data_IF_461730528484
#
_entry.id   IF_461730528484
#
_cell.length_a   1.000
_cell.length_b   1.000
_cell.length_c   1.000
_cell.angle_alpha   90.00
_cell.angle_beta   90.00
_cell.angle_gamma   90.00
#
_symmetry.space_group_name_H-M   'P 1'
#
loop_
_entity.id
_entity.type
_entity.pdbx_description
1 polymer ?
#
# COMPACT_ATOMS: atom_id res chain seq x y z
N UNK A 1 6.77 22.99 -15.29
CA UNK A 1 7.42 22.63 -14.33
C UNK A 1 7.36 21.00 -13.71
N UNK A 2 7.98 19.88 -14.24
CA UNK A 2 8.15 19.05 -13.72
C UNK A 2 9.02 18.86 -12.57
N UNK A 3 7.97 18.53 -11.12
CA UNK A 3 8.89 18.74 -10.20
C UNK A 3 9.67 17.29 -10.45
N UNK A 4 10.39 17.22 -9.54
CA UNK A 4 11.41 15.29 -9.43
C UNK A 4 9.91 14.51 -9.56
N UNK A 5 10.17 13.61 -10.41
CA UNK A 5 9.28 12.59 -10.55
C UNK A 5 9.21 11.65 -8.97
N UNK A 6 8.63 11.56 -8.39
CA UNK A 6 8.06 11.26 -6.71
C UNK A 6 8.60 9.66 -7.55
N UNK A 7 9.20 8.59 -6.62
CA UNK A 7 8.73 6.90 -6.52
C UNK A 7 7.54 7.14 -6.27
N UNK A 8 6.81 6.04 -7.55
CA UNK A 8 5.53 5.86 -7.65
C UNK A 8 4.98 4.37 -7.51
N UNK A 9 4.34 3.91 -6.39
CA UNK A 9 4.36 2.78 -6.15
C UNK A 9 2.73 2.69 -6.10
N UNK A 10 2.06 1.20 -6.76
CA UNK A 10 0.66 0.73 -7.55
C UNK A 10 0.50 0.04 -6.28
N UNK A 11 -0.33 0.30 -5.54
CA UNK A 11 -1.05 -0.52 -4.24
C UNK A 11 -1.81 -1.58 -4.58
N UNK A 12 -1.55 -3.32 -4.36
CA UNK A 12 -2.66 -4.18 -4.94
C UNK A 12 -3.21 -4.16 -3.44
N UNK A 13 -4.49 -4.99 -4.10
CA UNK A 13 -5.85 -5.03 -2.90
C UNK A 13 -5.48 -5.64 -1.46
N UNK A 14 -4.54 -6.80 -2.08
CA UNK A 14 -4.17 -7.40 -0.93
C UNK A 14 -3.22 -6.35 0.24
N UNK A 15 -2.96 -5.65 0.14
CA UNK A 15 -2.29 -4.52 1.19
C UNK A 15 -2.86 -3.50 1.58
N UNK A 16 -4.14 -3.30 0.79
CA UNK A 16 -5.17 -2.38 0.96
C UNK A 16 -5.82 -2.62 1.86
N UNK A 17 -6.21 -4.17 2.24
CA UNK A 17 -7.19 -5.24 2.69
C UNK A 17 -6.99 -5.09 4.66
N UNK A 18 -5.82 -5.52 5.19
CA UNK A 18 -5.08 -5.16 6.35
C UNK A 18 -5.08 -3.80 7.13
N UNK A 19 -5.66 -2.79 7.94
CA UNK A 19 -5.92 -1.51 8.30
C UNK A 19 -4.39 -1.27 8.80
N UNK A 20 -3.69 -1.79 9.51
CA UNK A 20 -2.41 -1.49 10.12
C UNK A 20 -1.38 -1.52 8.77
N UNK A 21 -1.18 -2.41 7.79
CA UNK A 21 -0.45 -2.11 6.22
C UNK A 21 -0.79 -1.04 5.42
N UNK A 22 -2.33 -0.67 5.35
CA UNK A 22 -3.35 0.32 5.03
C UNK A 22 -2.38 1.82 5.40
N UNK A 23 -2.92 1.67 6.87
CA UNK A 23 -2.32 2.95 7.36
C UNK A 23 -0.75 3.45 7.61
N UNK A 24 -0.23 2.71 7.51
CA UNK A 24 1.23 2.33 7.31
C UNK A 24 2.09 2.97 5.89
N UNK A 25 1.19 2.27 4.80
CA UNK A 25 1.80 3.18 3.59
C UNK A 25 0.63 4.43 3.18
N UNK A 26 -0.28 4.59 3.55
CA UNK A 26 -0.89 5.81 3.80
C UNK A 26 -0.36 6.75 4.71
N UNK A 27 0.05 6.36 5.61
CA UNK A 27 1.10 7.63 6.44
C UNK A 27 2.06 7.66 5.66
N UNK A 28 3.19 6.94 5.57
CA UNK A 28 4.07 7.25 4.17
C UNK A 28 3.97 8.17 3.06
N UNK A 29 2.85 7.60 2.63
CA UNK A 29 2.11 8.50 1.06
C UNK A 29 2.24 10.39 1.55
N UNK A 30 1.27 9.85 2.52
CA UNK A 30 0.57 11.46 3.13
C UNK A 30 1.94 12.20 3.17
N UNK A 31 3.06 11.94 3.86
CA UNK A 31 4.01 12.16 4.29
C UNK A 31 5.25 12.20 2.97
N UNK A 32 4.82 11.99 2.04
CA UNK A 32 5.55 12.40 1.29
C UNK A 32 6.57 11.69 0.33
N UNK A 33 6.82 10.54 1.51
CA UNK A 33 7.96 9.43 0.86
C UNK A 33 7.64 8.93 -0.63
N UNK A 34 6.28 8.60 -1.22
CA UNK A 34 6.31 8.24 -2.37
C UNK A 34 4.61 9.02 -2.90
N UNK A 35 4.66 8.58 -4.32
CA UNK A 35 3.65 8.71 -4.73
C UNK A 35 2.63 7.43 -5.00
N UNK A 36 1.44 7.58 -4.36
CA UNK A 36 0.81 6.46 -4.19
C UNK A 36 -0.40 5.86 -5.25
N UNK A 37 -0.37 5.23 -5.70
CA UNK A 37 -1.15 4.56 -7.16
C UNK A 37 -2.23 3.51 -6.86
N UNK A 38 -3.81 3.43 -7.07
CA UNK A 38 -4.51 1.80 -7.46
C UNK A 38 -5.62 3.05 -8.33
N UNK A 39 -6.71 1.61 -8.50
CA UNK A 39 -7.63 1.67 -9.11
C UNK A 39 -8.92 1.73 -8.46
N UNK A 40 -10.25 1.79 -8.97
CA UNK A 40 -11.33 1.38 -8.22
C UNK A 40 -11.96 -0.31 -8.49
N UNK A 41 -11.31 -0.60 -9.86
CA UNK A 41 -11.25 -2.08 -9.49
C UNK A 41 -10.43 -2.87 -8.08
N UNK A 42 -9.57 -2.49 -7.92
CA UNK A 42 -8.45 -2.62 -6.65
C UNK A 42 -9.39 -2.50 -5.58
N UNK A 43 -10.07 -1.36 -5.29
CA UNK A 43 -11.32 -0.88 -4.38
C UNK A 43 -12.43 -1.94 -4.15
N UNK A 44 -12.65 -2.47 -5.46
CA UNK A 44 -13.69 -3.15 -5.30
C UNK A 44 -13.08 -4.31 -4.41
N UNK A 45 -12.01 -4.97 -4.83
CA UNK A 45 -11.68 -6.49 -4.58
C UNK A 45 -11.35 -6.11 -2.95
N UNK A 46 -10.69 -5.02 -2.45
CA UNK A 46 -9.76 -5.13 -0.99
C UNK A 46 -11.70 -4.94 -0.14
N UNK A 47 -12.29 -3.99 -0.36
CA UNK A 47 -14.20 -3.85 -0.06
C UNK A 47 -14.44 -5.60 -0.12
N UNK A 48 -15.14 -6.07 -0.97
CA UNK A 48 -15.52 -7.30 -1.29
C UNK A 48 -15.14 -8.13 -0.08
N UNK A 49 -13.58 -8.45 -0.64
CA UNK A 49 -12.87 -9.68 0.18
C UNK A 49 -13.20 -9.31 2.23
N UNK A 50 -13.00 -7.91 2.72
CA UNK A 50 -13.44 -7.46 3.86
C UNK A 50 -14.82 -7.59 4.09
N UNK A 51 -15.72 -7.40 2.88
CA UNK A 51 -17.30 -7.51 3.62
C UNK A 51 -17.53 -9.31 3.55
N UNK A 52 -16.68 -10.19 2.80
CA UNK A 52 -16.79 -11.47 3.19
C UNK A 52 -15.63 -11.57 4.79
N UNK A 53 -14.92 -11.95 4.77
CA UNK A 53 -14.63 -12.00 6.21
C UNK A 53 -15.27 -11.35 7.00
N UNK A 54 -16.00 -10.25 7.45
CA UNK A 54 -16.49 -9.55 7.89
C UNK A 54 -17.64 -8.85 7.46
N UNK A 55 -18.85 -9.67 7.38
CA UNK A 55 -19.98 -9.58 7.29
C UNK A 55 -20.62 -8.38 7.39
N UNK A 56 -20.25 -7.72 9.17
CA UNK A 56 -21.05 -6.92 9.93
C UNK A 56 -20.35 -5.11 9.06
N UNK A 57 -19.52 -5.20 8.55
CA UNK A 57 -18.69 -4.01 7.82
C UNK A 57 -19.74 -3.73 6.12
N UNK A 58 -20.65 -4.89 6.18
CA UNK A 58 -21.15 -4.56 4.61
C UNK A 58 -21.90 -3.31 4.58
N UNK A 59 -20.99 -2.21 3.43
CA UNK A 59 -21.85 -0.82 3.07
C UNK A 59 -21.22 0.04 4.31
N UNK A 60 -20.43 -0.01 5.19
CA UNK A 60 -19.74 0.34 5.98
C UNK A 60 -18.01 0.55 5.97
N UNK A 61 -17.82 0.68 4.40
CA UNK A 61 -16.33 0.58 4.03
C UNK A 61 -15.97 1.65 3.40
N UNK A 62 -17.28 2.30 2.59
CA UNK A 62 -17.33 3.31 1.66
C UNK A 62 -16.46 4.81 2.12
N UNK A 63 -16.81 5.07 3.80
CA UNK A 63 -16.08 6.05 4.13
C UNK A 63 -14.44 5.87 4.48
N UNK A 64 -13.95 4.57 4.77
CA UNK A 64 -12.69 4.06 4.81
C UNK A 64 -12.16 4.62 3.42
N UNK A 65 -12.37 4.41 2.25
CA UNK A 65 -11.88 3.85 0.84
C UNK A 65 -12.14 5.56 0.54
N UNK A 66 -13.55 6.65 0.79
CA UNK A 66 -13.39 8.23 0.91
C UNK A 66 -12.23 8.75 1.55
N UNK A 67 -12.10 8.50 2.96
CA UNK A 67 -10.77 9.20 3.56
C UNK A 67 -9.20 8.84 2.76
N UNK A 68 -9.24 7.58 2.05
CA UNK A 68 -8.03 7.46 1.43
C UNK A 68 -7.94 8.06 0.27
N UNK A 69 -8.89 8.39 -0.64
CA UNK A 69 -9.04 8.81 -1.85
C UNK A 69 -8.88 10.70 -1.22
N UNK A 70 -9.27 11.10 -0.28
CA UNK A 70 -9.35 12.42 0.70
C UNK A 70 -7.64 12.66 0.66
N UNK A 71 -7.40 11.51 1.19
CA UNK A 71 -5.93 11.83 1.71
C UNK A 71 -4.86 11.72 0.70
N UNK A 72 -5.15 11.31 -0.33
CA UNK A 72 -3.97 11.31 -1.34
C UNK A 72 -5.30 11.58 -2.63
N UNK A 73 -4.96 12.96 -3.28
CA UNK A 73 -5.42 13.51 -4.44
C UNK A 73 -5.68 13.32 -5.97
N UNK A 74 -4.20 12.32 -6.13
CA UNK A 74 -3.60 11.84 -7.38
C UNK A 74 -3.90 10.45 -7.11
N UNK A 75 -4.42 9.76 -6.62
CA UNK A 75 -3.93 8.36 -6.54
C UNK A 75 -4.72 7.62 -7.45
N UNK A 76 -5.43 8.07 -8.12
CA UNK A 76 -6.63 6.79 -9.78
C UNK A 76 -5.78 6.55 -10.85
N UNK A 77 -5.35 5.43 -11.31
CA UNK A 77 -5.14 5.25 -12.76
C UNK A 77 -6.45 4.83 -13.12
N UNK A 78 -6.60 6.06 -14.47
CA UNK A 78 -8.07 5.87 -14.89
C UNK A 78 -8.39 4.23 -15.62
N UNK A 79 -9.89 3.88 -15.31
CA UNK A 79 -10.14 2.54 -16.06
C UNK A 79 -9.82 2.83 -17.82
N UNK A 80 -10.07 3.90 -18.25
CA UNK A 80 -9.32 4.16 -19.77
C UNK A 80 -8.18 3.97 -20.27
N UNK A 81 -7.24 3.88 -19.11
CA UNK A 81 -5.60 4.13 -19.32
C UNK A 81 -5.14 2.65 -19.23
N UNK A 82 -5.80 1.52 -18.58
CA UNK A 82 -4.98 0.16 -18.11
C UNK A 82 -5.71 -0.71 -18.84
N UNK A 83 -7.27 -0.62 -18.95
CA UNK A 83 -7.80 -1.55 -19.35
C UNK A 83 -7.23 -2.26 -21.16
N UNK A 84 -7.04 -1.23 -22.10
CA UNK A 84 -6.33 -1.90 -23.22
C UNK A 84 -4.94 -2.57 -23.21
N UNK A 85 -4.22 -3.11 -21.70
CA UNK A 85 -3.09 -2.91 -21.41
C UNK A 85 -3.68 -5.06 -21.25
N UNK A 86 -4.33 -5.07 -20.77
CA UNK A 86 -5.03 -6.76 -20.30
C UNK A 86 -4.20 -7.93 -21.10
N UNK A 87 -4.90 -7.48 -22.14
CA UNK A 87 -4.42 -8.67 -23.13
C UNK A 87 -2.98 -8.96 -23.63
N UNK A 88 -2.30 -7.36 -23.20
CA UNK A 88 -0.65 -7.90 -23.73
C UNK A 88 -0.09 -8.50 -22.76
N UNK A 89 -0.48 -9.55 -21.89
CA UNK A 89 0.62 -10.36 -20.63
C UNK A 89 -0.43 -11.24 -20.45
N UNK A 90 0.13 -12.55 -19.73
CA UNK A 90 -0.60 -13.77 -19.48
C UNK A 90 0.04 -13.92 -17.92
N UNK A 91 -0.55 -13.67 -16.60
CA UNK A 91 0.52 -13.52 -15.26
C UNK A 91 0.02 -15.38 -14.95
N UNK A 92 0.39 -15.82 -14.34
CA UNK A 92 -0.24 -16.77 -13.36
C UNK A 92 -1.47 -16.59 -12.75
N UNK A 93 -2.18 -15.71 -12.31
CA UNK A 93 -3.08 -15.07 -11.88
C UNK A 93 -4.36 -14.70 -13.11
N UNK A 94 -5.26 -14.63 -13.89
CA UNK A 94 -5.45 -14.15 -14.29
C UNK A 94 -6.31 -12.67 -14.10
N UNK A 95 -6.95 -12.68 -12.88
CA UNK A 95 -7.44 -11.87 -12.31
C UNK A 95 -6.17 -10.39 -11.81
N UNK A 96 -4.93 -10.83 -11.81
CA UNK A 96 -4.34 -10.29 -11.36
C UNK A 96 -3.15 -8.99 -12.36
N UNK A 97 -4.14 -9.91 -13.32
CA UNK A 97 -3.61 -8.36 -14.64
C UNK A 97 -3.95 -7.08 -14.63
N UNK A 98 -5.28 -6.97 -14.14
CA UNK A 98 -5.82 -5.16 -13.98
C UNK A 98 -4.53 -4.93 -13.33
N UNK A 99 -3.99 -5.15 -12.22
CA UNK A 99 -3.11 -4.59 -10.84
C UNK A 99 -1.71 -4.30 -11.78
N UNK A 100 -1.46 -5.31 -12.69
CA UNK A 100 -0.27 -5.04 -13.89
C UNK A 100 -0.55 -4.34 -14.97
N UNK A 101 -1.49 -4.33 -15.40
CA UNK A 101 -2.04 -3.12 -16.45
C UNK A 101 -2.24 -1.87 -15.86
N UNK A 102 -2.31 -1.54 -14.84
CA UNK A 102 -2.26 -0.55 -13.88
C UNK A 102 -1.38 -0.04 -13.25
N UNK A 103 -0.46 -0.97 -12.86
CA UNK A 103 0.99 -0.12 -13.16
C UNK A 103 1.85 0.35 -14.35
N UNK A 104 1.72 -0.03 -14.83
CA UNK A 104 2.67 0.03 -16.33
C UNK A 104 1.81 1.55 -16.78
N UNK A 105 -0.21 1.51 -17.19
CA UNK A 105 -0.83 2.90 -17.66
C UNK A 105 -0.48 4.12 -16.39
N UNK A 106 0.17 3.76 -14.92
CA UNK A 106 -0.07 4.85 -14.29
C UNK A 106 1.34 4.91 -14.20
N UNK A 107 2.46 5.02 -14.58
CA UNK A 107 3.97 4.61 -14.61
C UNK A 107 4.44 4.32 -13.01
N UNK A 108 4.12 3.55 -12.73
CA UNK A 108 4.68 3.36 -11.46
C UNK A 108 5.69 2.48 -11.85
N UNK A 109 6.84 3.02 -10.56
CA UNK A 109 8.25 2.02 -10.52
C UNK A 109 7.47 0.68 -9.80
N UNK A 110 6.83 0.61 -8.74
CA UNK A 110 6.59 -0.50 -8.44
C UNK A 110 5.27 -1.00 -8.17
N UNK A 111 4.83 -2.92 -8.08
CA UNK A 111 3.93 -2.60 -7.51
C UNK A 111 4.14 -3.20 -5.66
N UNK A 112 3.11 -2.82 -4.46
CA UNK A 112 3.39 -3.08 -3.38
C UNK A 112 2.20 -4.57 -3.32
N UNK A 113 2.72 -5.43 -2.93
CA UNK A 113 1.98 -6.86 -3.27
C UNK A 113 2.68 -7.95 -1.84
N UNK A 114 1.40 -8.17 -1.56
CA UNK A 114 2.40 -9.58 -0.37
C UNK A 114 2.08 -10.73 -1.46
N UNK A 115 1.47 -10.64 -2.71
CA UNK A 115 1.06 -12.15 -3.27
C UNK A 115 2.01 -12.02 -4.76
N UNK A 116 3.35 -11.87 -3.96
CA UNK A 116 4.95 -11.48 -5.33
C UNK A 116 4.80 -12.74 -6.50
N UNK A 117 4.37 -14.32 -5.66
CA UNK A 117 4.39 -15.17 -6.97
C UNK A 117 3.39 -14.83 -7.92
N UNK A 118 1.91 -14.04 -7.40
CA UNK A 118 0.97 -13.36 -9.03
C UNK A 118 1.95 -12.75 -9.93
N UNK A 119 2.88 -12.22 -9.42
CA UNK A 119 3.82 -11.22 -10.22
C UNK A 119 5.52 -11.65 -10.86
N UNK A 120 5.07 -12.50 -11.78
CA UNK A 120 7.31 -13.39 -12.35
C UNK A 120 7.72 -11.90 -12.67
N UNK A 121 8.97 -11.65 -11.70
CA UNK A 121 9.63 -10.86 -12.05
C UNK A 121 10.56 -10.76 -13.60
N UNK A 122 10.42 -11.70 -14.04
CA UNK A 122 10.69 -12.38 -15.62
C UNK A 122 10.16 -11.36 -16.62
N UNK A 123 8.52 -10.95 -15.88
CA UNK A 123 7.10 -10.71 -17.14
C UNK A 123 7.05 -8.58 -16.39
N UNK A 124 7.10 -8.48 -14.79
CA UNK A 124 7.50 -7.00 -14.09
C UNK A 124 8.41 -6.39 -15.03
N UNK A 125 9.99 -6.84 -15.36
CA UNK A 125 11.03 -6.53 -15.55
C UNK A 125 10.96 -5.52 -16.66
N UNK A 126 10.27 -6.41 -17.89
CA UNK A 126 9.84 -6.10 -18.99
C UNK A 126 8.94 -4.71 -19.12
N UNK A 127 8.38 -4.47 -18.10
CA UNK A 127 7.70 -2.97 -18.12
C UNK A 127 8.64 -1.76 -17.01
N UNK A 128 9.61 -2.64 -16.77
CA UNK A 128 10.57 -1.66 -15.41
C UNK A 128 9.59 -1.70 -14.44
N UNK A 129 8.86 -2.51 -13.61
CA UNK A 129 8.66 -2.90 -13.06
C UNK A 129 9.31 -3.24 -12.02
N UNK A 130 8.96 -2.96 -10.79
CA UNK A 130 9.57 -4.34 -9.19
C UNK A 130 8.61 -4.33 -8.05
N UNK A 131 8.65 -5.90 -7.99
CA UNK A 131 7.50 -6.32 -7.49
C UNK A 131 8.19 -6.45 -5.74
N UNK A 132 7.26 -5.60 -5.02
CA UNK A 132 7.65 -5.52 -3.90
C UNK A 132 6.71 -5.50 -2.37
N UNK A 133 7.23 -6.56 -1.56
CA UNK A 133 6.68 -6.92 -0.25
C UNK A 133 6.07 -5.78 0.66
N UNK A 134 4.84 -5.89 0.82
CA UNK A 134 4.70 -4.53 1.78
C UNK A 134 5.51 -4.28 2.98
N UNK A 135 6.20 -5.13 3.86
CA UNK A 135 7.27 -4.86 4.73
C UNK A 135 8.41 -4.39 4.95
N UNK A 136 9.01 -4.86 3.27
CA UNK A 136 10.12 -4.71 2.66
C UNK A 136 10.09 -2.72 2.03
N UNK A 137 8.99 -3.13 1.19
CA UNK A 137 8.69 -1.48 1.42
C UNK A 137 8.85 -0.21 1.99
N UNK A 138 8.17 -0.49 3.28
CA UNK A 138 8.40 -0.19 4.19
C UNK A 138 9.22 0.51 5.18
N UNK A 139 10.11 -0.76 5.14
CA UNK A 139 11.67 -0.36 5.43
C UNK A 139 12.59 -0.02 4.43
N UNK A 140 12.35 0.13 3.33
CA UNK A 140 12.99 0.83 2.72
C UNK A 140 12.47 2.50 2.16
N UNK A 141 11.73 2.83 2.50
CA UNK A 141 11.16 4.16 2.73
C UNK A 141 11.80 4.39 4.12
N UNK A 142 11.59 3.71 5.22
CA UNK A 142 12.16 4.54 6.50
C UNK A 142 13.69 4.75 6.20
N UNK A 143 14.52 3.74 5.59
CA UNK A 143 15.96 4.02 5.68
C UNK A 143 16.50 5.28 4.85
N UNK A 144 15.12 5.27 3.90
CA UNK A 144 15.75 6.31 2.99
C UNK A 144 15.38 8.03 3.77
N UNK A 145 14.82 7.92 4.57
CA UNK A 145 14.35 9.14 5.81
C UNK A 145 13.92 8.60 7.23
N UNK A 146 15.17 8.10 8.02
CA UNK A 146 14.62 7.58 9.06
C UNK A 146 13.64 8.73 10.20
N UNK A 147 14.10 10.22 9.59
CA UNK A 147 13.19 10.88 10.81
C UNK A 147 11.93 11.13 10.28
N UNK A 148 11.94 11.39 9.04
CA UNK A 148 10.84 11.60 8.40
C UNK A 148 9.47 10.23 8.39
N UNK A 149 9.92 9.17 8.64
CA UNK A 149 9.40 7.48 8.47
C UNK A 149 9.03 7.82 9.88
N UNK A 150 10.03 8.00 10.92
CA UNK A 150 9.36 7.48 12.47
C UNK A 150 8.59 9.09 12.74
N UNK A 151 8.87 10.07 12.46
CA UNK A 151 7.39 11.27 12.33
C UNK A 151 6.19 10.78 11.97
N UNK A 152 6.14 9.76 10.39
CA UNK A 152 5.18 9.67 10.12
C UNK A 152 4.22 8.45 11.03
N UNK A 153 5.16 7.57 11.64
CA UNK A 153 4.54 6.32 12.63
C UNK A 153 4.26 7.08 13.64
N UNK A 154 4.80 7.93 14.20
CA UNK A 154 4.06 8.84 15.84
C UNK A 154 3.20 9.23 15.45
N UNK A 155 2.70 9.59 14.11
CA UNK A 155 1.58 10.35 13.74
C UNK A 155 0.31 9.34 13.49
N UNK A 156 0.71 8.29 13.30
CA UNK A 156 -0.16 6.77 12.12
C UNK A 156 -0.41 6.64 14.52
N UNK A 157 0.18 6.40 14.84
CA UNK A 157 0.18 5.86 16.82
C UNK A 157 -1.07 6.78 17.17
N UNK A 158 -0.52 7.95 16.86
CA UNK A 158 -1.06 8.94 18.00
C UNK A 158 -3.42 9.08 17.08
N UNK A 159 -3.41 8.83 15.95
CA UNK A 159 -4.95 8.80 15.54
C UNK A 159 -5.36 7.75 15.88
N UNK A 160 -4.57 6.42 16.27
CA UNK A 160 -5.34 5.11 16.79
C UNK A 160 -6.34 5.13 17.88
N UNK A 161 -7.15 4.29 18.05
CA UNK A 161 -8.17 4.54 18.51
C UNK A 161 -7.97 4.18 20.15
N UNK A 162 -6.48 3.90 20.53
CA UNK A 162 -6.25 3.59 21.95
C UNK A 162 -4.51 4.13 21.76
N UNK A 163 -4.74 5.87 21.69
CA UNK A 163 -3.04 6.07 21.66
C UNK A 163 -2.06 5.92 22.65
N UNK A 164 -2.99 6.08 23.95
CA UNK A 164 -1.88 5.41 24.80
C UNK A 164 -1.49 4.14 24.92
N UNK A 165 -2.10 3.23 23.77
CA UNK A 165 -1.54 1.95 23.76
C UNK A 165 0.57 2.20 24.11
N UNK A 166 0.83 1.20 25.06
CA UNK A 166 1.85 1.18 24.65
C UNK A 166 2.85 0.96 23.03
N UNK A 167 3.87 1.15 23.35
CA UNK A 167 4.93 1.08 21.64
C UNK A 167 4.97 -0.76 21.30
N UNK A 168 4.95 -1.39 22.38
CA UNK A 168 4.84 -2.73 21.90
C UNK A 168 3.25 -3.55 21.39
N UNK A 169 2.17 -2.83 22.11
CA UNK A 169 1.12 -2.66 21.44
C UNK A 169 0.63 -2.54 20.38
N UNK A 170 1.44 -1.46 19.72
CA UNK A 170 1.48 -1.34 18.30
C UNK A 170 2.49 -1.62 17.36
N UNK A 171 3.67 -2.11 17.79
CA UNK A 171 4.56 -3.03 17.26
C UNK A 171 4.04 -4.72 16.89
N UNK A 172 3.38 -4.80 17.80
CA UNK A 172 2.64 -6.36 17.69
C UNK A 172 1.32 -6.54 16.83
N UNK A 173 1.02 -4.84 16.39
CA UNK A 173 -0.25 -4.98 15.37
C UNK A 173 0.03 -4.41 13.80
N UNK A 174 1.27 -4.40 14.14
CA UNK A 174 2.08 -4.22 12.67
C UNK A 174 2.80 -6.00 12.19
N UNK A 175 2.84 -6.38 13.42
CA UNK A 175 3.94 -7.90 12.90
C UNK A 175 2.59 -8.91 12.45
N UNK A 176 1.17 -8.53 13.20
CA UNK A 176 0.13 -9.35 13.04
C UNK A 176 -0.59 -8.93 11.51
N UNK A 177 -0.34 -8.04 11.14
CA UNK A 177 -1.09 -7.19 9.72
C UNK A 177 0.36 -7.97 8.98
N UNK A 178 1.22 -8.38 8.70
CA UNK A 178 2.63 -9.17 7.86
C UNK A 178 3.60 -8.02 8.04
N UNK A 179 3.80 -7.22 8.90
CA UNK A 179 5.00 -6.31 8.62
C UNK A 179 6.12 -6.83 10.32
N UNK A 180 6.80 -7.59 10.20
CA UNK A 180 7.78 -7.83 11.28
C UNK A 180 8.88 -7.06 11.12
N UNK A 181 9.32 -6.55 10.09
CA UNK A 181 10.67 -5.99 9.91
C UNK A 181 9.90 -4.65 10.76
N UNK A 182 9.22 -3.94 9.92
CA UNK A 182 8.87 -2.94 10.53
C UNK A 182 8.45 -2.75 12.01
N UNK A 183 7.64 -3.59 12.09
CA UNK A 183 7.60 -4.01 13.83
C UNK A 183 8.61 -3.67 15.02
N UNK A 184 9.49 -4.62 14.17
CA UNK A 184 11.39 -4.33 15.23
C UNK A 184 11.84 -3.17 14.90
N UNK A 185 11.78 -2.27 13.37
CA UNK A 185 12.13 -0.83 13.94
C UNK A 185 11.54 -0.13 14.93
N UNK A 186 10.02 -0.31 14.79
CA UNK A 186 8.93 0.33 15.91
C UNK A 186 9.70 0.46 17.21
N UNK A 187 9.97 -1.20 17.54
CA UNK A 187 10.63 -1.57 19.30
C UNK A 187 12.32 -0.98 18.98
N UNK A 188 12.73 -1.12 18.40
CA UNK A 188 14.19 -0.23 18.69
C UNK A 188 14.26 1.22 18.46
N UNK A 189 12.96 1.86 17.58
CA UNK A 189 12.76 3.15 18.16
C UNK A 189 11.42 3.70 19.29
N UNK A 190 11.66 2.83 19.75
CA UNK A 190 10.35 2.89 21.29
C UNK A 190 10.58 4.19 21.82
N UNK A 191 11.93 4.15 22.52
CA UNK A 191 11.79 5.64 22.89
C UNK A 191 11.50 7.27 22.11
N UNK A 192 11.80 6.69 21.30
CA UNK A 192 11.51 8.17 20.43
C UNK A 192 10.08 8.36 20.06
N UNK A 193 8.92 7.16 19.97
CA UNK A 193 7.87 6.84 19.43
C UNK A 193 6.45 7.31 20.57
#
# INVERSE_FOLDING_TARGET
>A
MAGYARYTALLDACVLFPLATTDALMSLATAGFFATKWTQMIETEWIASLEEQRPELKGKLQFRRDCMRDAIPDWEVPEAAWTPLIGSFTLPDPDDRHVLAAAIAGHADCIVTSNRRDFPDAIASEYGLEIVDPDRFIINQWDLDSVGAMTAFKQMRARRRKPQSNVEDFAQALERSGLPSTAQRIRDAADLL
#
